data_IF_097535566065
#
_entry.id   IF_097535566065
#
_cell.length_a   1.000
_cell.length_b   1.000
_cell.length_c   1.000
_cell.angle_alpha   90.00
_cell.angle_beta   90.00
_cell.angle_gamma   90.00
#
_symmetry.space_group_name_H-M   'P 1'
#
loop_
_entity.id
_entity.type
_entity.pdbx_description
1 polymer ?
#
# COMPACT_ATOMS: atom_id res chain seq x y z
N UNK A 1 -8.83 29.12 -21.31
CA UNK A 1 -7.36 28.22 -20.88
C UNK A 1 -7.96 27.28 -20.36
N UNK A 2 -7.88 25.92 -20.77
CA UNK A 2 -8.02 24.72 -20.06
C UNK A 2 -6.47 24.52 -19.67
N UNK A 3 -6.30 24.74 -18.05
CA UNK A 3 -5.00 24.34 -17.40
C UNK A 3 -4.56 22.98 -17.92
N UNK A 4 -3.06 22.94 -17.36
CA UNK A 4 -2.84 21.37 -17.81
C UNK A 4 -3.11 20.59 -16.50
N UNK A 5 -3.92 19.17 -16.80
CA UNK A 5 -3.91 18.54 -15.58
C UNK A 5 -2.88 18.06 -14.64
N UNK A 6 -3.57 18.22 -13.83
CA UNK A 6 -2.42 17.85 -12.11
C UNK A 6 -2.55 16.46 -12.62
N UNK A 7 -0.99 15.98 -12.78
CA UNK A 7 -0.07 14.65 -12.53
C UNK A 7 -0.57 14.10 -11.09
N UNK A 8 -0.06 14.95 -10.09
CA UNK A 8 0.23 14.43 -8.94
C UNK A 8 -0.50 15.22 -7.52
N UNK A 9 -1.44 15.02 -6.88
CA UNK A 9 -1.68 15.94 -5.38
C UNK A 9 -1.40 14.87 -4.13
N UNK A 10 -0.54 16.18 -3.27
CA UNK A 10 -0.09 15.26 -1.90
C UNK A 10 -0.61 16.43 -1.00
N UNK A 11 -1.23 15.48 -0.25
CA UNK A 11 -1.26 15.82 1.16
C UNK A 11 -0.43 15.45 1.83
N UNK A 12 0.57 16.22 2.76
CA UNK A 12 1.77 16.25 3.33
C UNK A 12 1.40 16.16 4.79
N UNK A 13 0.02 16.96 5.47
CA UNK A 13 0.08 16.51 6.95
C UNK A 13 -1.47 16.44 6.67
N UNK A 14 -1.45 15.42 7.98
CA UNK A 14 -2.60 14.35 8.35
C UNK A 14 -2.53 13.73 9.48
N UNK A 15 -3.41 14.17 10.56
CA UNK A 15 -3.58 13.03 12.07
C UNK A 15 -2.64 11.32 11.84
N UNK A 16 -2.13 11.21 12.98
CA UNK A 16 -1.49 10.03 12.93
C UNK A 16 -1.68 9.06 14.21
N UNK A 17 -2.14 7.75 14.15
CA UNK A 17 -1.85 7.51 15.75
C UNK A 17 -0.92 7.92 16.51
N UNK A 18 -0.45 7.35 17.50
CA UNK A 18 1.02 7.32 18.34
C UNK A 18 0.94 6.08 18.57
N UNK A 19 2.61 5.74 18.56
CA UNK A 19 3.16 4.47 18.75
C UNK A 19 2.28 3.38 19.48
N UNK A 20 1.94 4.38 21.11
CA UNK A 20 1.38 3.70 21.81
C UNK A 20 0.08 2.89 21.25
N UNK A 21 -0.80 3.56 20.66
CA UNK A 21 -1.81 3.25 19.76
C UNK A 21 -1.80 2.07 18.88
N UNK A 22 -0.56 2.18 17.84
CA UNK A 22 -0.24 0.96 17.18
C UNK A 22 0.09 -0.30 18.10
N UNK A 23 1.14 0.36 18.74
CA UNK A 23 1.54 -0.81 19.89
C UNK A 23 0.39 -1.65 20.53
N UNK A 24 -0.82 -1.31 20.16
CA UNK A 24 -1.67 -2.55 20.94
C UNK A 24 -1.88 -3.62 19.75
N UNK A 25 -1.42 -3.25 18.53
CA UNK A 25 -2.03 -4.31 17.87
C UNK A 25 -0.65 -5.26 17.55
N UNK A 26 -0.02 -5.14 18.30
CA UNK A 26 1.37 -5.99 17.50
C UNK A 26 1.26 -7.27 17.96
N UNK A 27 1.42 -8.14 17.29
CA UNK A 27 1.23 -9.39 17.85
C UNK A 27 -0.24 -10.21 18.13
N UNK A 28 -1.23 -9.28 17.70
CA UNK A 28 -2.93 -9.53 18.29
C UNK A 28 -3.47 -10.06 16.51
N UNK A 29 -4.24 -11.08 16.65
CA UNK A 29 -4.56 -11.56 15.73
C UNK A 29 -5.83 -10.83 14.93
N UNK A 30 -5.45 -10.72 13.43
CA UNK A 30 -6.80 -9.70 12.29
C UNK A 30 -7.90 -10.39 12.96
N UNK A 31 -8.59 -11.25 13.46
CA UNK A 31 -9.52 -11.76 13.40
C UNK A 31 -10.13 -11.41 14.83
N UNK A 32 -9.39 -11.10 15.76
CA UNK A 32 -10.19 -10.56 17.07
C UNK A 32 -10.03 -9.08 16.94
N UNK A 33 -9.51 -8.39 16.21
CA UNK A 33 -9.74 -7.00 15.37
C UNK A 33 -11.05 -6.91 14.96
N UNK A 34 -11.09 -7.86 13.63
CA UNK A 34 -12.39 -7.41 13.15
C UNK A 34 -13.44 -8.16 13.72
N UNK A 35 -13.41 -9.12 15.34
CA UNK A 35 -14.77 -8.71 15.92
C UNK A 35 -14.92 -7.95 17.13
N UNK A 36 -13.67 -7.50 17.18
CA UNK A 36 -13.93 -5.99 18.11
C UNK A 36 -14.89 -4.89 17.64
N UNK A 37 -14.26 -4.75 15.61
CA UNK A 37 -15.52 -4.30 15.06
C UNK A 37 -16.87 -4.64 14.52
N UNK A 38 -17.43 -5.32 15.23
CA UNK A 38 -18.59 -6.33 14.73
C UNK A 38 -18.53 -6.60 13.40
N UNK A 39 -17.39 -7.48 13.07
CA UNK A 39 -17.53 -8.10 11.56
C UNK A 39 -16.67 -7.54 10.78
N UNK A 40 -16.91 -5.92 10.93
CA UNK A 40 -16.42 -5.50 9.79
C UNK A 40 -15.04 -4.93 9.63
N UNK A 41 -14.20 -4.09 8.60
CA UNK A 41 -13.32 -3.56 8.51
C UNK A 41 -11.76 -4.18 7.71
N UNK A 42 -12.66 -5.45 7.53
CA UNK A 42 -11.28 -6.20 6.78
C UNK A 42 -11.33 -5.85 5.21
N UNK A 43 -10.03 -5.59 4.40
CA UNK A 43 -9.78 -5.49 3.21
C UNK A 43 -10.67 -6.35 2.24
N UNK A 44 -10.19 -6.15 0.76
CA UNK A 44 -10.95 -7.51 0.22
C UNK A 44 -10.03 -8.91 0.54
N UNK A 45 -10.98 -9.35 0.58
CA UNK A 45 -10.43 -11.15 0.85
C UNK A 45 -9.05 -11.64 -0.65
N UNK A 46 -9.40 -11.14 -2.10
CA UNK A 46 -8.46 -11.27 -2.62
C UNK A 46 -7.02 -10.95 -2.34
N UNK A 47 -6.84 -9.40 -1.49
CA UNK A 47 -5.55 -8.74 -1.11
C UNK A 47 -4.84 -10.39 0.31
N UNK A 48 -3.58 -10.86 -0.12
CA UNK A 48 -2.87 -11.89 0.17
C UNK A 48 -1.51 -11.63 0.70
N UNK A 49 -1.29 -11.97 1.79
CA UNK A 49 0.50 -11.84 1.71
C UNK A 49 1.14 -12.52 0.73
N UNK A 50 1.79 -11.95 0.55
CA UNK A 50 3.17 -12.73 -0.69
C UNK A 50 4.05 -14.26 -0.11
N UNK A 51 3.68 -14.06 1.66
CA UNK A 51 4.18 -15.28 1.88
C UNK A 51 3.46 -15.65 2.87
N UNK A 52 3.52 -16.72 4.08
CA UNK A 52 2.45 -17.33 5.00
C UNK A 52 2.91 -16.58 5.75
N UNK A 53 4.26 -15.86 6.66
CA UNK A 53 4.35 -15.82 8.17
C UNK A 53 4.81 -13.75 8.00
N UNK A 54 4.12 -13.15 7.05
CA UNK A 54 3.96 -11.97 6.90
C UNK A 54 3.04 -11.67 7.99
N UNK A 55 3.16 -10.48 8.65
CA UNK A 55 2.09 -9.83 9.63
C UNK A 55 3.01 -8.23 10.14
N UNK A 56 2.31 -7.59 10.27
CA UNK A 56 2.13 -5.80 10.86
C UNK A 56 1.35 -5.43 11.19
N UNK A 57 1.64 -3.98 12.05
CA UNK A 57 0.90 -3.37 12.46
C UNK A 57 1.54 -1.75 12.58
N UNK A 58 0.55 -0.64 11.76
CA UNK A 58 1.35 0.25 11.60
C UNK A 58 0.68 1.26 11.14
N UNK A 59 0.85 2.83 11.30
CA UNK A 59 0.32 3.62 10.16
C UNK A 59 -0.17 4.03 8.82
N UNK A 60 -1.19 3.88 8.53
CA UNK A 60 -1.32 4.22 7.08
C UNK A 60 -0.66 5.27 6.01
N UNK A 61 0.03 5.26 5.83
CA UNK A 61 -0.16 6.42 4.27
C UNK A 61 -1.32 6.11 2.84
N UNK A 62 -2.10 6.42 2.27
CA UNK A 62 -2.49 6.02 1.32
C UNK A 62 -1.84 6.45 -0.09
N UNK A 63 -1.95 5.76 -0.95
CA UNK A 63 -1.46 6.39 -2.71
C UNK A 63 -2.70 5.63 -3.24
N UNK A 64 -2.70 6.59 -4.31
CA UNK A 64 -3.98 6.36 -5.15
C UNK A 64 -3.30 6.38 -6.85
N UNK A 65 -3.34 5.25 -7.33
CA UNK A 65 -2.76 5.35 -8.74
C UNK A 65 -4.01 4.78 -10.09
N UNK A 66 -3.54 5.62 -10.78
CA UNK A 66 -4.92 5.20 -11.95
C UNK A 66 -4.26 3.83 -12.85
N UNK A 67 -5.48 2.76 -13.53
CA UNK A 67 -5.15 1.89 -13.85
C UNK A 67 -3.56 1.65 -14.67
N UNK A 68 -3.15 0.94 -14.73
CA UNK A 68 -1.68 0.19 -15.20
C UNK A 68 -1.18 1.59 -14.88
N UNK A 69 -0.45 2.69 -13.57
CA UNK A 69 0.31 3.67 -13.62
C UNK A 69 0.89 3.42 -11.90
N UNK A 70 1.95 4.09 -11.91
CA UNK A 70 2.63 3.70 -10.50
C UNK A 70 3.37 5.61 -10.56
N UNK A 71 3.03 6.58 -10.99
CA UNK A 71 3.79 7.84 -10.26
C UNK A 71 3.48 8.12 -8.90
N UNK A 72 2.52 7.92 -8.27
CA UNK A 72 2.69 8.39 -6.76
C UNK A 72 3.12 7.26 -6.09
N UNK A 73 3.21 6.21 -6.44
CA UNK A 73 4.06 5.11 -5.32
C UNK A 73 5.43 5.43 -4.66
N UNK A 74 6.28 6.43 -5.71
CA UNK A 74 7.53 6.61 -5.34
C UNK A 74 7.21 8.07 -4.75
N UNK A 75 6.39 9.13 -4.92
CA UNK A 75 6.01 10.05 -4.00
C UNK A 75 5.41 9.59 -2.48
N UNK A 76 4.82 8.60 -2.52
CA UNK A 76 4.23 7.75 -1.51
C UNK A 76 5.43 7.43 -0.51
N UNK A 77 6.49 6.45 -0.91
CA UNK A 77 6.91 5.99 0.02
C UNK A 77 8.17 7.45 0.19
N UNK A 78 8.52 8.47 -0.11
CA UNK A 78 9.60 9.21 0.22
C UNK A 78 8.36 10.36 1.32
N UNK A 79 7.20 10.50 1.36
CA UNK A 79 6.32 10.80 2.12
C UNK A 79 6.20 10.00 3.46
N UNK A 80 6.29 9.39 3.72
CA UNK A 80 5.99 7.46 4.41
C UNK A 80 7.26 8.11 5.50
N UNK A 81 6.81 7.58 6.75
CA UNK A 81 7.99 7.70 7.84
C UNK A 81 8.00 6.31 8.33
N UNK A 82 9.48 5.91 8.78
CA UNK A 82 9.55 4.49 9.61
C UNK A 82 8.57 4.19 10.31
N UNK A 83 7.94 3.36 10.19
CA UNK A 83 7.25 2.16 10.56
C UNK A 83 5.56 2.40 10.09
N UNK A 84 5.61 3.34 8.83
CA UNK A 84 3.84 3.36 7.81
C UNK A 84 3.84 2.22 7.45
N UNK A 85 2.95 1.60 6.93
CA UNK A 85 2.37 1.33 5.96
C UNK A 85 2.05 1.96 4.89
N UNK A 86 2.37 1.90 3.59
CA UNK A 86 1.82 2.09 2.17
C UNK A 86 0.93 1.02 1.76
N UNK A 87 -0.31 2.38 2.14
CA UNK A 87 -1.40 1.63 0.70
C UNK A 87 -1.70 1.79 -0.49
N UNK A 88 -1.60 1.21 -1.19
CA UNK A 88 -1.89 1.67 -2.55
C UNK A 88 -3.44 1.17 -3.65
N UNK A 89 -4.07 2.08 -4.02
CA UNK A 89 -4.91 1.49 -4.14
C UNK A 89 -5.12 1.95 -5.77
N UNK A 90 -5.33 0.71 -6.54
CA UNK A 90 -5.38 0.65 -8.02
C UNK A 90 -6.66 0.54 -8.95
N UNK A 91 -7.91 0.63 -7.70
CA UNK A 91 -9.27 0.21 -8.70
C UNK A 91 -9.46 -0.94 -8.46
N UNK A 92 -8.55 -1.57 -7.76
CA UNK A 92 -8.43 -3.24 -8.10
C UNK A 92 -8.17 -3.63 -9.84
N UNK A 93 -7.08 -2.86 -10.21
CA UNK A 93 -6.39 -3.28 -11.59
C UNK A 93 -6.08 -4.59 -11.64
N UNK A 94 -6.47 -5.57 -12.63
CA UNK A 94 -5.64 -6.87 -12.69
C UNK A 94 -5.01 -7.00 -13.77
N UNK A 95 -4.24 -6.66 -14.59
CA UNK A 95 -3.49 -6.48 -15.81
C UNK A 95 -2.39 -6.13 -15.78
N UNK A 96 -1.73 -5.27 -14.78
CA UNK A 96 -0.69 -4.87 -14.75
C UNK A 96 -0.01 -4.93 -13.22
N UNK A 97 1.05 -5.33 -12.93
CA UNK A 97 2.04 -4.81 -11.33
C UNK A 97 1.83 -3.34 -11.23
N UNK A 98 1.89 -2.85 -9.93
CA UNK A 98 1.77 -1.63 -9.30
C UNK A 98 3.33 -1.56 -8.69
N UNK A 99 3.99 -2.14 -8.09
CA UNK A 99 5.44 -2.62 -7.67
C UNK A 99 5.95 -3.39 -7.88
N UNK A 100 7.26 -3.93 -7.68
CA UNK A 100 7.87 -4.58 -8.19
C UNK A 100 9.42 -4.89 -7.08
N UNK A 101 10.19 -5.87 -6.98
CA UNK A 101 11.49 -5.82 -6.13
C UNK A 101 12.29 -4.26 -5.68
N UNK A 102 12.64 -3.21 -6.64
CA UNK A 102 12.99 -2.52 -6.71
C UNK A 102 12.09 -1.31 -5.85
N UNK A 103 10.70 -0.93 -5.85
CA UNK A 103 9.83 -0.44 -4.79
C UNK A 103 9.85 -1.00 -3.38
N UNK A 104 10.25 -2.49 -3.29
CA UNK A 104 9.96 -3.55 -1.70
C UNK A 104 11.03 -2.72 -1.19
N UNK A 105 12.42 -2.68 -1.46
CA UNK A 105 14.14 -2.10 -1.37
C UNK A 105 13.83 -1.09 -0.91
N UNK A 106 13.49 -0.12 -1.86
CA UNK A 106 13.16 1.34 -1.31
C UNK A 106 12.51 1.74 -0.39
N UNK A 107 11.19 1.09 0.18
CA UNK A 107 10.19 1.52 0.95
C UNK A 107 10.81 0.37 2.20
N UNK A 108 11.55 -0.67 1.68
CA UNK A 108 12.67 -1.07 3.34
C UNK A 108 13.71 -0.53 3.50
N UNK A 109 14.43 0.24 2.63
CA UNK A 109 15.52 1.15 3.00
C UNK A 109 15.06 2.65 4.05
N UNK A 110 13.36 2.91 3.53
CA UNK A 110 13.21 4.02 4.06
C UNK A 110 12.43 3.44 5.83
N UNK A 111 12.56 2.71 5.81
CA UNK A 111 12.02 1.98 7.30
C UNK A 111 10.39 1.56 7.17
N UNK A 112 9.88 1.37 6.29
CA UNK A 112 8.58 1.26 5.85
C UNK A 112 8.32 -0.52 6.38
N UNK A 113 7.01 -0.37 7.07
CA UNK A 113 7.06 -1.98 7.87
C UNK A 113 6.03 -2.58 7.08
N UNK A 114 5.24 -2.32 5.90
CA UNK A 114 4.86 -3.02 4.87
C UNK A 114 4.11 -2.29 3.61
N UNK A 115 3.98 -3.16 2.74
CA UNK A 115 3.03 -2.50 1.45
C UNK A 115 1.53 -3.44 1.40
N UNK A 116 0.69 -2.83 1.08
CA UNK A 116 -0.40 -3.24 0.52
C UNK A 116 -0.93 -2.62 -0.46
N UNK A 117 -1.37 -3.82 -1.11
CA UNK A 117 -2.71 -2.80 -2.74
C UNK A 117 -3.67 -4.00 -2.78
N UNK A 118 -4.91 -3.26 -3.60
CA UNK A 118 -5.76 -4.26 -3.92
C UNK A 118 -5.14 -4.40 -5.86
N UNK A 119 -4.03 -4.05 -6.31
CA UNK A 119 -3.45 -4.18 -7.66
C UNK A 119 -2.45 -5.66 -7.39
N UNK A 120 -1.60 -5.63 -8.88
CA UNK A 120 -0.58 -7.14 -8.59
C UNK A 120 0.43 -6.26 -8.34
N UNK A 121 1.76 -7.41 -8.02
CA UNK A 121 2.90 -6.91 -7.56
C UNK A 121 3.64 -7.93 -9.33
N UNK A 122 5.07 -7.45 -9.02
CA UNK A 122 5.83 -8.79 -9.74
C UNK A 122 7.45 -8.95 -9.10
N UNK A 123 8.04 -9.76 -9.54
CA UNK A 123 9.27 -9.98 -8.92
C UNK A 123 9.47 -10.39 -7.58
N UNK A 124 7.89 -11.21 -7.20
CA UNK A 124 7.78 -11.82 -5.97
C UNK A 124 9.02 -12.24 -5.16
N UNK A 125 9.76 -13.04 -6.10
CA UNK A 125 10.91 -13.46 -5.32
C UNK A 125 12.18 -12.07 -4.80
N UNK A 126 12.53 -11.38 -5.52
CA UNK A 126 13.25 -9.98 -5.13
C UNK A 126 12.27 -9.25 -4.20
N UNK A 127 11.19 -9.20 -4.05
CA UNK A 127 10.24 -8.67 -3.03
C UNK A 127 10.54 -9.42 -1.61
N UNK A 128 10.27 -11.01 -1.82
CA UNK A 128 10.46 -11.44 -0.39
C UNK A 128 11.61 -11.62 0.08
N UNK A 129 13.08 -11.22 -1.19
CA UNK A 129 14.16 -11.34 -0.53
C UNK A 129 14.94 -9.71 0.44
N UNK A 130 14.31 -8.88 -0.30
CA UNK A 130 14.00 -7.33 0.61
C UNK A 130 13.68 -7.15 2.04
N UNK A 131 12.78 -8.55 2.18
CA UNK A 131 12.41 -8.78 3.79
C UNK A 131 11.46 -8.04 4.57
N UNK A 132 10.41 -7.15 3.41
CA UNK A 132 9.21 -6.69 4.01
C UNK A 132 8.02 -6.93 3.28
N UNK A 133 6.96 -7.11 4.04
CA UNK A 133 5.91 -7.78 4.10
C UNK A 133 4.93 -6.90 3.24
N UNK A 134 4.78 -7.56 2.15
CA UNK A 134 3.53 -7.01 1.06
C UNK A 134 2.31 -8.46 0.98
N UNK A 135 1.35 -7.43 0.70
CA UNK A 135 0.01 -7.66 0.24
C UNK A 135 -0.51 -7.29 -0.45
N UNK A 136 -1.27 -8.71 -1.65
CA UNK A 136 -1.47 -8.09 -3.07
C UNK A 136 -2.09 -9.05 -3.23
N UNK A 137 -3.48 -8.58 -4.43
CA UNK A 137 -4.41 -9.15 -5.19
C UNK A 137 -3.44 -10.30 -6.26
N UNK A 138 -2.32 -10.42 -6.19
CA UNK A 138 -1.85 -11.53 -7.11
C UNK A 138 -0.52 -10.60 -7.84
N UNK A 139 0.21 -11.62 -8.74
CA UNK A 139 1.62 -11.32 -8.99
C UNK A 139 1.37 -11.42 -10.94
N UNK A 140 1.88 -10.43 -11.63
CA UNK A 140 1.94 -10.51 -13.20
C UNK A 140 3.31 -9.80 -13.51
N UNK A 141 3.54 -10.40 -14.27
CA UNK A 141 5.14 -9.91 -15.06
C UNK A 141 4.74 -8.28 -15.63
N UNK A 142 3.73 -8.37 -16.06
CA UNK A 142 3.40 -7.33 -16.85
C UNK A 142 3.72 -5.43 -16.19
N UNK A 143 4.40 -4.50 -16.83
CA UNK A 143 4.81 -3.68 -16.14
C UNK A 143 3.75 -2.54 -16.12
N UNK A 144 3.90 -1.28 -15.02
CA UNK A 144 3.48 -0.03 -15.29
C UNK A 144 3.79 0.38 -15.90
N UNK A 145 3.19 2.13 -16.17
CA UNK A 145 3.10 3.17 -16.88
C UNK A 145 3.68 4.50 -15.47
N UNK A 146 4.03 5.12 -15.74
CA UNK A 146 4.50 6.53 -14.81
C UNK A 146 4.17 7.85 -15.15
N UNK A 147 2.83 8.30 -15.42
CA UNK A 147 1.97 9.16 -16.46
C UNK A 147 1.04 10.17 -15.40
N UNK A 148 0.55 9.08 -14.32
CA UNK A 148 -0.17 9.88 -13.95
C UNK A 148 -1.40 10.08 -14.73
N UNK A 149 -2.94 10.23 -13.89
CA UNK A 149 -2.34 11.38 -12.70
C UNK A 149 -2.52 10.06 -11.23
N UNK A 150 -2.22 11.18 -10.32
CA UNK A 150 -2.48 9.94 -8.94
C UNK A 150 -2.53 10.45 -7.71
N UNK A 151 -2.61 10.35 -6.60
CA UNK A 151 -2.47 11.14 -5.07
C UNK A 151 -1.63 10.13 -4.03
N UNK A 152 -1.50 11.06 -3.05
CA UNK A 152 -1.11 10.51 -1.76
C UNK A 152 -1.56 11.14 -0.40
N UNK A 153 -1.46 10.51 0.41
CA UNK A 153 -2.05 11.19 1.51
C UNK A 153 -3.66 11.40 1.75
N UNK A 154 -4.52 11.40 0.56
CA UNK A 154 -5.91 11.61 0.26
C UNK A 154 -7.07 10.56 0.63
N UNK A 155 -8.03 10.30 0.83
CA UNK A 155 -8.66 9.17 1.33
C UNK A 155 -8.77 8.13 0.46
N UNK A 156 -8.77 7.34 0.48
CA UNK A 156 -8.57 6.01 -0.47
C UNK A 156 -10.06 4.71 -0.15
N UNK A 157 -10.33 3.88 -1.36
CA UNK A 157 -11.45 3.49 -0.95
C UNK A 157 -11.39 1.72 -1.55
N UNK A 158 -10.60 1.15 -0.98
CA UNK A 158 -10.58 -0.54 -1.37
C UNK A 158 -11.49 -1.40 -1.06
N UNK A 159 -12.72 -1.71 -2.08
CA UNK A 159 -13.94 -2.16 -1.76
C UNK A 159 -15.11 -2.00 -1.01
N UNK A 160 -14.97 -0.45 -0.62
CA UNK A 160 -15.92 -0.44 0.29
C UNK A 160 -15.21 -0.04 1.70
N UNK A 161 -14.07 -0.01 1.61
CA UNK A 161 -13.19 -0.07 3.27
C UNK A 161 -12.37 1.36 2.92
#
# INVERSE_FOLDING_TARGET
MIGEPVMLTVRKHFDRPTNDQIGVFQGISTGFVVDAQNGTGALDYRIKPLATDMAFAGSVITVHVEPRDMLAVQPGIALAQPGDVVLIETNGYDDAAVIGDNVAIMAKNKGIRAIVTDGLVRDAEGILAAGIPVFCAGVSPNSPYSLGPGSVGLPVAIKGV
#
